data_IF_346783360969
#
_entry.id   IF_346783360969
#
_cell.length_a   1.000
_cell.length_b   1.000
_cell.length_c   1.000
_cell.angle_alpha   90.00
_cell.angle_beta   90.00
_cell.angle_gamma   90.00
#
_symmetry.space_group_name_H-M   'P 1'
#
loop_
_entity.id
_entity.type
_entity.pdbx_description
1 polymer ?
#
# COMPACT_ATOMS: atom_id res chain seq x y z
N UNK A 1 0.90 7.08 -7.71
CA UNK A 1 0.14 6.02 -6.76
C UNK A 1 2.02 5.43 -6.14
N UNK A 2 2.10 5.12 -4.81
CA UNK A 2 3.52 4.39 -4.12
C UNK A 2 4.30 5.30 -4.85
N UNK A 3 4.64 5.99 -4.69
CA UNK A 3 5.92 6.87 -5.04
C UNK A 3 6.08 6.96 -6.45
N UNK A 4 5.36 6.59 -7.38
CA UNK A 4 5.70 6.54 -8.70
C UNK A 4 4.62 7.60 -9.84
N UNK A 5 5.07 8.21 -10.76
CA UNK A 5 4.16 9.10 -11.64
C UNK A 5 3.25 7.77 -12.64
N UNK A 6 1.41 7.76 -13.23
CA UNK A 6 1.25 6.86 -13.94
C UNK A 6 0.41 8.33 -14.71
N UNK A 7 0.24 7.82 -16.36
CA UNK A 7 -0.02 8.20 -17.20
C UNK A 7 -1.33 6.98 -17.56
N UNK A 8 -2.54 7.55 -18.07
CA UNK A 8 -3.53 6.68 -18.96
C UNK A 8 -3.62 7.47 -20.32
N UNK A 9 -3.47 6.21 -21.19
CA UNK A 9 -3.92 6.69 -22.95
C UNK A 9 -5.43 6.65 -22.79
N UNK A 10 -5.70 7.74 -23.16
CA UNK A 10 -7.41 7.65 -23.07
C UNK A 10 -8.49 7.06 -24.50
N UNK A 11 -7.33 7.07 -25.34
CA UNK A 11 -7.97 6.10 -26.49
C UNK A 11 -8.13 4.32 -26.24
N UNK A 12 -6.59 3.83 -25.68
CA UNK A 12 -6.77 2.43 -25.38
C UNK A 12 -7.05 1.91 -23.58
N UNK A 13 -6.86 3.00 -22.59
CA UNK A 13 -6.72 2.39 -21.64
C UNK A 13 -5.86 2.08 -20.82
N UNK A 14 -4.90 2.33 -21.85
CA UNK A 14 -3.49 1.38 -21.15
C UNK A 14 -2.39 2.68 -20.11
N UNK A 15 -2.29 1.80 -19.04
CA UNK A 15 -1.76 2.40 -17.60
C UNK A 15 0.03 2.18 -17.79
N UNK A 16 0.45 3.36 -17.82
CA UNK A 16 2.23 3.31 -17.66
C UNK A 16 2.94 4.45 -16.83
N UNK A 17 3.78 3.64 -15.48
CA UNK A 17 4.43 4.10 -14.67
C UNK A 17 5.71 4.92 -15.23
N UNK A 18 5.74 5.51 -14.32
CA UNK A 18 7.26 6.10 -14.57
C UNK A 18 7.97 7.07 -13.49
N UNK A 19 9.38 7.01 -13.28
CA UNK A 19 10.15 7.56 -12.10
C UNK A 19 10.98 8.89 -12.51
N UNK A 20 10.74 8.96 -13.52
CA UNK A 20 11.53 9.82 -13.53
C UNK A 20 10.97 11.08 -15.14
N UNK A 21 9.71 11.44 -14.68
CA UNK A 21 8.90 12.24 -15.61
C UNK A 21 8.86 11.27 -16.91
N UNK A 22 8.55 10.19 -16.59
CA UNK A 22 8.19 9.65 -18.44
C UNK A 22 9.63 9.68 -19.34
N UNK A 23 10.91 10.40 -18.92
CA UNK A 23 12.04 9.72 -19.83
C UNK A 23 11.81 8.24 -20.29
N UNK A 24 11.61 7.57 -19.28
CA UNK A 24 11.76 5.96 -19.02
C UNK A 24 10.16 5.30 -18.89
N UNK A 25 9.40 4.73 -19.15
CA UNK A 25 8.11 4.38 -18.90
C UNK A 25 8.10 2.59 -18.82
N UNK A 26 7.14 2.08 -17.84
CA UNK A 26 7.21 0.50 -18.23
C UNK A 26 5.51 0.77 -18.25
N UNK A 27 4.96 -0.87 -18.81
CA UNK A 27 3.13 -0.84 -18.53
C UNK A 27 3.09 -1.23 -17.15
N UNK A 28 1.67 -0.61 -17.00
CA UNK A 28 1.30 -1.20 -15.43
C UNK A 28 1.05 -2.33 -15.19
N UNK A 29 1.33 -2.59 -14.16
CA UNK A 29 0.78 -4.50 -13.50
C UNK A 29 -0.52 -3.86 -13.52
N UNK A 30 -1.46 -5.52 -13.39
CA UNK A 30 -2.63 -5.65 -13.15
C UNK A 30 -2.96 -4.81 -11.90
N UNK A 31 -2.65 -5.06 -10.60
CA UNK A 31 -2.58 -4.27 -9.50
C UNK A 31 -2.48 -2.93 -9.70
N UNK A 32 -1.78 -2.22 -10.06
CA UNK A 32 -1.49 -0.81 -10.44
C UNK A 32 -2.62 -0.09 -11.29
N UNK A 33 -2.90 -1.08 -12.64
CA UNK A 33 -3.99 -0.42 -13.54
C UNK A 33 -5.39 -0.30 -12.67
N UNK A 34 -5.84 -1.33 -12.27
CA UNK A 34 -6.85 -1.86 -11.12
C UNK A 34 -7.08 -0.85 -10.14
N UNK A 35 -5.47 -0.24 -9.04
CA UNK A 35 -5.86 0.33 -8.25
C UNK A 35 -6.46 2.01 -8.25
N UNK A 36 -5.30 2.04 -9.70
CA UNK A 36 -5.79 3.38 -10.09
C UNK A 36 -7.26 3.76 -11.22
N UNK A 37 -7.73 2.52 -11.64
CA UNK A 37 -9.05 2.75 -12.36
C UNK A 37 -10.17 3.03 -11.19
N UNK A 38 -9.89 2.11 -10.06
CA UNK A 38 -10.81 2.27 -9.54
C UNK A 38 -11.08 3.19 -8.43
N UNK A 39 -9.92 4.08 -8.12
CA UNK A 39 -9.98 5.52 -7.52
C UNK A 39 -10.37 6.53 -8.65
N UNK A 40 -9.75 6.50 -9.65
CA UNK A 40 -11.02 7.62 -10.68
C UNK A 40 -11.89 7.73 -11.07
N UNK A 41 -12.19 5.91 -11.23
CA UNK A 41 -13.62 5.94 -11.65
C UNK A 41 -14.73 5.83 -10.79
N UNK A 42 -14.04 5.38 -9.29
CA UNK A 42 -15.46 4.76 -8.14
C UNK A 42 -15.43 5.37 -7.00
N UNK A 43 -14.52 6.87 -7.04
CA UNK A 43 -14.45 7.33 -5.79
C UNK A 43 -15.90 8.02 -5.83
N UNK A 44 -16.52 8.45 -4.31
CA UNK A 44 -17.67 9.08 -4.08
C UNK A 44 -16.95 10.78 -4.95
N UNK A 45 -18.07 11.30 -4.96
CA UNK A 45 -18.20 13.16 -5.12
C UNK A 45 -18.13 13.56 -3.56
N UNK A 46 -17.26 14.35 -3.72
CA UNK A 46 -17.40 15.19 -2.03
C UNK A 46 -16.48 14.21 -0.80
N UNK A 47 -15.39 12.97 -1.25
CA UNK A 47 -15.16 11.82 -0.51
C UNK A 47 -13.88 12.64 0.31
N UNK A 48 -13.69 12.69 1.53
CA UNK A 48 -12.87 12.99 2.68
C UNK A 48 -12.32 11.95 3.56
N UNK A 49 -11.13 12.35 3.88
CA UNK A 49 -10.87 11.37 5.05
C UNK A 49 -11.35 11.69 6.29
N UNK A 50 -11.46 10.83 7.47
CA UNK A 50 -11.98 10.80 8.49
C UNK A 50 -10.87 11.12 9.37
N UNK A 51 -9.78 10.80 8.88
CA UNK A 51 -8.27 10.62 10.38
C UNK A 51 -8.54 9.45 11.14
N UNK A 52 -8.99 8.68 11.29
CA UNK A 52 -9.45 7.40 12.06
C UNK A 52 -8.97 6.16 11.85
N UNK A 53 -7.83 5.86 11.13
CA UNK A 53 -7.25 4.28 11.32
C UNK A 53 -7.48 2.97 11.77
N UNK A 54 -8.29 1.83 11.32
CA UNK A 54 -8.76 0.68 11.77
C UNK A 54 -8.08 -0.39 10.36
N UNK A 55 -8.61 -1.48 11.26
CA UNK A 55 -8.50 -2.88 10.11
C UNK A 55 -9.89 -2.54 9.21
N UNK A 56 -10.05 -2.68 8.14
CA UNK A 56 -10.96 -2.68 7.23
C UNK A 56 -11.31 -4.21 7.72
N UNK A 57 -12.95 -4.06 7.79
CA UNK A 57 -13.54 -5.23 7.95
C UNK A 57 -14.46 -5.79 6.84
N UNK A 58 -13.59 -6.03 5.65
CA UNK A 58 -14.92 -6.94 4.58
C UNK A 58 -16.00 -7.87 4.97
N UNK A 59 -17.09 -7.64 4.11
CA UNK A 59 -18.18 -8.66 4.26
C UNK A 59 -17.72 -10.13 4.03
N UNK A 60 -16.47 -10.27 3.39
CA UNK A 60 -16.16 -11.74 3.19
C UNK A 60 -15.70 -12.64 4.73
N UNK A 61 -16.95 -13.66 5.02
CA UNK A 61 -16.40 -14.23 5.94
C UNK A 61 -15.05 -14.96 6.55
N UNK A 62 -14.74 -14.77 7.41
CA UNK A 62 -14.29 -15.49 8.09
C UNK A 62 -12.70 -15.07 8.59
N UNK A 63 -12.05 -14.43 8.33
CA UNK A 63 -10.97 -13.56 8.54
C UNK A 63 -10.20 -12.15 8.85
N UNK A 64 -9.49 -11.89 9.85
CA UNK A 64 -8.86 -11.11 10.16
C UNK A 64 -8.15 -10.31 9.14
N UNK A 65 -8.22 -9.42 8.36
CA UNK A 65 -7.61 -8.55 7.30
C UNK A 65 -6.01 -8.51 7.46
N UNK A 66 -5.59 -8.88 8.50
CA UNK A 66 -4.21 -8.99 8.99
C UNK A 66 -3.15 -10.41 8.65
N UNK A 67 -4.01 -11.98 8.37
CA UNK A 67 -3.69 -12.83 7.92
C UNK A 67 -3.15 -13.32 6.57
N UNK A 68 -3.92 -12.21 5.26
CA UNK A 68 -3.40 -12.72 4.33
C UNK A 68 -2.06 -12.05 3.79
N UNK A 69 -1.92 -10.91 4.63
CA UNK A 69 -0.38 -10.81 4.44
C UNK A 69 0.97 -10.88 5.43
N UNK A 70 0.45 -11.75 6.67
CA UNK A 70 1.69 -12.13 7.21
C UNK A 70 2.52 -13.22 7.00
N UNK A 71 2.31 -13.94 5.68
CA UNK A 71 3.49 -14.72 5.20
C UNK A 71 4.74 -13.67 4.43
N UNK A 72 3.89 -12.40 3.88
CA UNK A 72 5.34 -11.43 3.48
C UNK A 72 5.95 -10.84 4.53
N UNK A 73 5.41 -11.00 5.83
CA UNK A 73 6.41 -9.99 7.07
C UNK A 73 7.66 -10.67 7.13
N UNK A 74 7.87 -12.53 6.96
CA UNK A 74 9.19 -12.83 6.75
C UNK A 74 10.07 -12.12 6.19
N UNK A 75 9.93 -11.76 5.25
CA UNK A 75 10.74 -10.93 4.07
C UNK A 75 11.42 -9.76 4.92
N UNK A 76 10.51 -9.54 5.60
CA UNK A 76 11.40 -8.33 6.09
C UNK A 76 12.02 -8.45 7.62
N UNK A 77 11.85 -9.91 8.06
CA UNK A 77 12.67 -10.13 9.65
C UNK A 77 14.25 -9.47 9.00
N UNK A 78 14.76 -8.86 10.41
CA UNK A 78 16.16 -8.67 10.20
C UNK A 78 16.73 -7.64 9.61
N UNK A 79 15.54 -6.78 8.84
CA UNK A 79 15.56 -5.22 8.00
C UNK A 79 15.21 -4.18 8.29
N UNK A 80 14.66 -4.00 9.46
CA UNK A 80 14.64 -2.91 10.31
C UNK A 80 14.67 -1.13 9.34
N UNK A 81 15.86 -1.53 9.40
CA UNK A 81 16.65 -0.30 8.84
C UNK A 81 16.08 0.21 7.77
N UNK A 82 16.33 -0.50 6.47
CA UNK A 82 16.15 -0.51 5.48
C UNK A 82 14.28 -0.51 5.05
N UNK A 83 13.51 -1.06 6.07
CA UNK A 83 12.34 -0.95 6.02
C UNK A 83 11.82 0.64 5.93
N UNK A 84 12.77 1.05 7.33
CA UNK A 84 12.23 2.57 7.51
C UNK A 84 12.92 3.21 6.32
N UNK A 85 13.94 2.97 5.85
CA UNK A 85 14.60 3.91 5.38
C UNK A 85 13.60 3.64 3.15
N UNK A 86 12.61 2.80 3.00
CA UNK A 86 11.84 2.32 1.98
C UNK A 86 10.29 3.47 2.22
N UNK A 87 10.13 3.09 3.77
CA UNK A 87 9.30 3.95 4.23
C UNK A 87 9.23 5.39 3.61
N UNK A 88 10.67 6.03 4.27
CA UNK A 88 10.82 7.21 3.70
C UNK A 88 10.70 8.12 2.72
N UNK A 89 11.30 7.20 1.70
CA UNK A 89 11.58 7.13 0.35
C UNK A 89 10.38 7.30 -0.37
N UNK A 90 9.04 6.84 0.27
CA UNK A 90 7.61 6.67 -0.34
C UNK A 90 7.17 7.63 0.31
N UNK A 91 7.66 8.64 0.60
CA UNK A 91 6.76 10.19 1.58
C UNK A 91 6.27 9.55 3.25
N UNK A 92 6.72 8.57 3.48
CA UNK A 92 5.96 8.34 5.25
C UNK A 92 6.26 8.74 6.14
N UNK A 93 5.76 9.20 7.06
CA UNK A 93 5.49 9.64 8.23
C UNK A 93 5.13 8.68 9.55
N UNK A 94 6.26 8.47 10.28
CA UNK A 94 6.46 7.69 11.57
C UNK A 94 4.79 7.88 11.82
N UNK A 95 4.19 6.86 12.38
CA UNK A 95 2.71 6.77 12.84
C UNK A 95 2.26 4.92 13.46
N UNK A 96 2.23 5.34 14.70
CA UNK A 96 1.98 4.24 15.18
C UNK A 96 2.48 3.47 16.07
N UNK A 97 2.79 2.23 16.28
CA UNK A 97 3.41 1.32 17.08
C UNK A 97 3.79 0.12 16.35
N UNK A 98 4.99 -0.41 16.82
CA UNK A 98 5.58 -0.97 15.91
C UNK A 98 6.99 -1.27 16.01
N UNK A 99 7.97 -1.94 15.28
CA UNK A 99 9.33 -1.79 15.39
C UNK A 99 9.16 -0.93 14.35
N UNK A 100 8.87 -1.07 13.06
CA UNK A 100 8.71 -0.16 12.43
C UNK A 100 7.48 0.21 11.85
N UNK A 101 6.97 1.53 12.10
CA UNK A 101 5.33 1.73 11.36
C UNK A 101 5.09 3.23 10.88
N UNK A 102 4.55 3.14 9.77
CA UNK A 102 4.74 4.71 8.96
C UNK A 102 3.01 4.26 8.43
N UNK A 103 2.63 6.15 8.23
CA UNK A 103 1.13 6.52 7.39
C UNK A 103 1.79 6.74 5.92
N UNK A 104 1.36 5.95 5.40
CA UNK A 104 2.44 5.67 3.60
C UNK A 104 1.59 6.99 2.69
N UNK A 105 1.71 7.53 2.04
CA UNK A 105 0.26 7.98 0.83
C UNK A 105 0.69 6.95 -0.27
N UNK A 106 -0.23 6.29 -0.36
CA UNK A 106 -0.07 5.57 -1.44
C UNK A 106 -1.41 5.87 -2.43
N UNK A 107 -2.11 6.98 -2.32
CA UNK A 107 -2.31 8.12 -3.29
C UNK A 107 -2.44 9.58 -2.88
N UNK A 108 -2.29 10.73 -3.11
CA UNK A 108 -1.76 11.61 -2.58
C UNK A 108 -3.09 11.98 -1.59
N UNK A 109 -4.14 11.31 -1.66
CA UNK A 109 -5.61 11.57 -1.38
C UNK A 109 -5.81 10.48 -0.48
N UNK A 110 -5.12 9.59 -0.27
CA UNK A 110 -5.68 7.86 0.19
C UNK A 110 -4.11 7.61 1.26
N UNK A 111 -4.11 7.84 2.15
CA UNK A 111 -2.67 7.33 2.87
C UNK A 111 -3.03 5.51 3.59
N UNK A 112 -2.32 5.15 3.96
CA UNK A 112 -2.71 3.80 4.46
C UNK A 112 -1.19 3.71 6.02
N UNK A 113 -1.50 3.30 7.09
CA UNK A 113 -0.55 2.82 7.90
C UNK A 113 -0.41 1.37 8.13
N UNK A 114 1.44 1.05 8.15
CA UNK A 114 1.89 -0.21 8.21
C UNK A 114 2.32 0.11 9.43
N UNK A 115 1.87 -1.07 10.32
CA UNK A 115 3.01 -1.75 10.93
C UNK A 115 3.47 -2.59 11.04
N UNK A 116 4.93 -2.71 11.19
CA UNK A 116 5.48 -4.37 11.56
C UNK A 116 6.44 -4.29 12.81
N UNK A 117 6.27 -5.91 13.24
CA UNK A 117 6.58 -6.26 14.35
C UNK A 117 7.89 -7.16 14.10
N UNK A 118 9.25 -7.88 14.38
CA UNK A 118 9.77 -8.65 14.22
C UNK A 118 9.38 -10.25 15.02
N UNK A 119 9.88 -11.09 14.58
CA UNK A 119 9.97 -11.85 15.49
C UNK A 119 10.34 -12.16 16.68
N UNK A 120 10.27 -12.53 17.51
CA UNK A 120 10.52 -12.86 19.23
C UNK A 120 10.34 -14.05 20.17
N UNK A 121 10.74 -14.11 21.45
CA UNK A 121 10.71 -15.57 21.45
C UNK A 121 9.17 -16.44 21.06
N UNK A 122 8.24 -15.59 21.40
CA UNK A 122 6.90 -16.31 21.37
C UNK A 122 5.83 -15.59 20.06
N UNK A 123 6.28 -15.04 19.56
CA UNK A 123 5.57 -14.76 18.37
C UNK A 123 6.22 -15.02 16.81
N UNK A 124 5.69 -15.07 15.86
CA UNK A 124 6.64 -15.19 13.98
C UNK A 124 6.81 -13.69 14.09
N UNK A 125 7.17 -12.75 13.22
CA UNK A 125 7.08 -11.74 12.69
C UNK A 125 5.56 -11.44 11.74
N UNK A 126 5.59 -9.79 12.25
CA UNK A 126 4.11 -9.68 12.25
C UNK A 126 3.73 -8.33 11.08
N UNK A 127 2.98 -8.38 10.51
CA UNK A 127 2.78 -6.80 9.31
C UNK A 127 0.91 -6.73 9.40
N UNK A 128 0.88 -5.27 9.64
CA UNK A 128 -0.45 -4.90 9.91
C UNK A 128 -1.03 -3.34 8.88
N UNK A 129 -1.60 -3.55 8.31
CA UNK A 129 -2.21 -2.69 7.50
C UNK A 129 -3.71 -1.94 8.42
N UNK A 130 -3.49 -0.30 8.25
CA UNK A 130 -4.39 0.14 9.11
C UNK A 130 -4.89 1.16 7.87
N UNK A 131 -6.27 0.92 7.37
CA UNK A 131 -6.69 1.92 6.33
C UNK A 131 -7.78 3.09 7.35
N UNK A 132 -7.84 4.26 7.18
CA UNK A 132 -8.73 5.44 7.06
C UNK A 132 -9.91 4.67 6.74
N UNK A 133 -11.21 5.17 8.05
CA UNK A 133 -12.56 4.18 7.93
C UNK A 133 -13.15 4.67 6.74
N UNK A 134 -13.31 5.62 5.95
CA UNK A 134 -14.04 6.39 4.86
C UNK A 134 -12.90 6.06 3.55
N UNK A 135 -11.92 5.08 3.24
CA UNK A 135 -11.71 4.41 2.42
C UNK A 135 -12.04 4.08 1.39
N UNK A 136 -13.31 3.02 1.63
CA UNK A 136 -14.35 2.64 0.84
C UNK A 136 -15.07 3.84 0.34
N UNK A 137 -15.15 5.01 -0.09
CA UNK A 137 -15.51 6.09 -0.52
C UNK A 137 -14.40 6.61 -1.81
N UNK A 138 -13.37 6.34 -1.20
CA UNK A 138 -11.79 6.64 -2.43
C UNK A 138 -11.87 5.32 -3.15
N UNK A 139 -12.30 4.13 -3.14
CA UNK A 139 -11.88 2.79 -3.83
C UNK A 139 -12.58 1.67 -2.78
N UNK A 140 -12.96 0.46 -3.84
CA UNK A 140 -13.60 -0.39 -3.12
C UNK A 140 -12.92 -1.19 -2.20
N UNK A 141 -13.87 -2.13 -1.71
CA UNK A 141 -12.33 -2.91 -0.10
C UNK A 141 -11.88 -3.85 -0.97
N UNK A 142 -12.01 -4.42 -2.31
CA UNK A 142 -11.30 -5.47 -2.80
C UNK A 142 -9.66 -4.97 -3.57
N UNK A 143 -10.26 -3.65 -3.76
CA UNK A 143 -8.96 -2.46 -4.58
C UNK A 143 -7.85 -2.36 -3.15
N UNK A 144 -8.29 -2.45 -2.31
CA UNK A 144 -7.21 -2.26 -0.88
C UNK A 144 -6.84 -3.50 -0.80
N UNK A 145 -6.46 -4.46 -0.98
CA UNK A 145 -5.98 -5.86 -1.31
C UNK A 145 -4.71 -5.44 -2.56
N UNK A 146 -4.79 -5.24 -3.87
CA UNK A 146 -4.20 -4.60 -4.87
C UNK A 146 -3.16 -3.40 -4.45
N UNK A 147 -3.47 -2.55 -3.95
CA UNK A 147 -2.76 -1.94 -3.36
C UNK A 147 -1.72 -2.02 -2.36
N UNK A 148 -2.45 -2.95 -1.31
CA UNK A 148 -1.51 -3.83 -0.98
C UNK A 148 -0.16 -4.50 -1.18
N UNK A 149 -0.75 -5.13 -2.00
CA UNK A 149 0.17 -6.40 -2.82
C UNK A 149 1.10 -5.33 -3.36
N UNK A 150 0.82 -4.09 -4.40
CA UNK A 150 1.77 -3.11 -4.77
C UNK A 150 2.82 -2.43 -4.00
N UNK A 151 1.91 -2.07 -2.90
CA UNK A 151 3.20 -1.86 -2.05
C UNK A 151 3.71 -2.36 -1.06
N UNK A 152 3.77 -3.55 -0.86
CA UNK A 152 4.85 -4.56 -0.20
C UNK A 152 5.82 -5.05 -1.62
N UNK A 153 5.40 -4.92 -3.13
CA UNK A 153 6.52 -5.10 -3.97
C UNK A 153 7.11 -4.02 -4.34
N UNK A 154 7.09 -2.73 -4.02
CA UNK A 154 7.54 -1.71 -4.11
C UNK A 154 8.78 -1.29 -2.56
N UNK A 155 7.80 -1.62 -1.42
CA UNK A 155 8.89 -1.50 -0.76
C UNK A 155 10.08 -2.50 -0.72
N UNK A 156 9.78 -3.82 -0.75
CA UNK A 156 10.65 -4.66 -1.43
C UNK A 156 11.93 -4.45 -2.36
N UNK A 157 11.12 -3.89 -3.66
CA UNK A 157 12.27 -3.48 -4.83
C UNK A 157 13.21 -2.33 -3.69
N UNK A 158 12.78 -1.41 -3.30
CA UNK A 158 13.89 -0.20 -2.70
C UNK A 158 14.53 -0.71 -1.76
N UNK A 159 14.37 -1.59 -0.85
CA UNK A 159 15.21 -2.79 -0.29
C UNK A 159 16.73 -3.31 -0.97
N UNK A 160 16.19 -3.18 -2.30
CA UNK A 160 16.73 -3.93 -2.93
C UNK A 160 16.89 -5.43 -2.80
N UNK A 161 15.63 -6.00 -2.70
CA UNK A 161 14.94 -7.53 -2.56
C UNK A 161 14.20 -8.04 -4.02
N UNK A 162 14.17 -9.13 -4.42
CA UNK A 162 13.57 -9.49 -5.39
C UNK A 162 11.91 -9.63 -4.88
N UNK A 163 10.81 -9.15 -6.04
CA UNK A 163 9.64 -9.30 -5.55
C UNK A 163 8.78 -10.77 -5.50
#
# INVERSE_FOLDING_TARGET
FVGRLYRIHRETGRVQGSEDGFCHSTDGTFDEAMSIYDLLCCSKEGCCLSGEFGTLRGSIAGGPGGELFTPHAEKFQGKIQALRQACQVLGGVEAGKGDVAYCLPVFDCLPVRLAFWEADEDFPPSMQFQWDRNTTDFIHFETTFYVTSHLLGRLLELMGEAR
#
